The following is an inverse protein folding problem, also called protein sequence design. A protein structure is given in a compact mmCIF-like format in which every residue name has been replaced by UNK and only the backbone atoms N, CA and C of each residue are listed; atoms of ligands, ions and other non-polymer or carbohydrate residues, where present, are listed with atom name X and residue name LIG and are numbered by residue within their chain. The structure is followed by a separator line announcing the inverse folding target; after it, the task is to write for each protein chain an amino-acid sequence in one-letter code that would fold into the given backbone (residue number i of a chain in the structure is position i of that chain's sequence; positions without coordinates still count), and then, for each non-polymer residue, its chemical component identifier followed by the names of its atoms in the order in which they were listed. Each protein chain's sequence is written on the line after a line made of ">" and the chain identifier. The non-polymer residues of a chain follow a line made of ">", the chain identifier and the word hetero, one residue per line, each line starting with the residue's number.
data_IF_023280557402
#
_entry.id   IF_023280557402
#
_cell.length_a   1.000
_cell.length_b   1.000
_cell.length_c   1.000
_cell.angle_alpha   90.00
_cell.angle_beta   90.00
_cell.angle_gamma   90.00
#
_symmetry.space_group_name_H-M   'P 1'
#
loop_
_entity.id
_entity.type
_entity.pdbx_description
1 polymer ?
#
# COMPACT_ATOMS: atom_id res chain seq x y z
N UNK A 1 -28.07 -34.33 -30.74
CA UNK A 1 -27.84 -32.92 -30.90
C UNK A 1 -27.59 -32.47 -29.80
N UNK A 2 -26.41 -31.36 -30.10
CA UNK A 2 -25.43 -30.49 -29.31
C UNK A 2 -26.03 -29.34 -29.58
N UNK A 3 -26.22 -28.79 -28.27
CA UNK A 3 -26.81 -27.34 -27.67
C UNK A 3 -25.67 -26.58 -28.28
N UNK A 4 -26.30 -25.33 -29.19
CA UNK A 4 -25.15 -24.82 -30.13
C UNK A 4 -25.11 -23.62 -28.98
N UNK A 5 -23.87 -22.99 -29.09
CA UNK A 5 -23.00 -21.93 -27.57
C UNK A 5 -23.29 -20.96 -28.14
N UNK A 6 -24.20 -20.03 -27.73
CA UNK A 6 -24.70 -18.52 -28.64
C UNK A 6 -23.23 -17.80 -28.51
N UNK A 7 -22.53 -17.07 -29.27
CA UNK A 7 -21.39 -16.00 -29.58
C UNK A 7 -21.78 -14.74 -28.50
N UNK A 8 -20.18 -14.56 -28.11
CA UNK A 8 -20.54 -13.23 -26.39
C UNK A 8 -20.86 -12.45 -27.12
N UNK A 9 -21.97 -11.43 -26.94
CA UNK A 9 -22.03 -9.79 -27.16
C UNK A 9 -20.99 -8.99 -26.84
N UNK A 10 -20.80 -8.44 -27.90
CA UNK A 10 -19.65 -7.80 -28.12
C UNK A 10 -20.22 -6.18 -26.89
N UNK A 11 -19.86 -6.06 -26.33
CA UNK A 11 -19.28 -5.25 -25.65
C UNK A 11 -19.94 -3.90 -25.88
N UNK A 12 -20.34 -3.27 -25.82
CA UNK A 12 -21.11 -1.89 -25.76
C UNK A 12 -19.58 -0.45 -25.72
N UNK A 13 -18.74 -0.06 -26.59
CA UNK A 13 -17.99 0.82 -26.26
C UNK A 13 -18.83 2.17 -25.28
N UNK A 14 -18.29 2.00 -24.54
CA UNK A 14 -18.71 3.33 -23.46
C UNK A 14 -17.72 4.52 -23.71
N UNK A 15 -18.27 5.60 -23.67
CA UNK A 15 -17.11 6.72 -24.11
C UNK A 15 -16.73 6.89 -22.95
N UNK A 16 -15.13 6.97 -22.86
CA UNK A 16 -14.51 6.61 -22.36
C UNK A 16 -14.37 8.40 -22.06
N UNK A 17 -15.20 8.95 -20.99
CA UNK A 17 -14.71 10.28 -20.52
C UNK A 17 -13.44 10.74 -20.87
N UNK A 18 -12.83 11.76 -20.45
CA UNK A 18 -11.52 12.45 -20.58
C UNK A 18 -10.99 12.62 -19.23
N UNK A 19 -10.21 11.06 -19.48
CA UNK A 19 -9.09 10.83 -18.36
C UNK A 19 -8.59 11.71 -18.08
N UNK A 20 -7.90 12.51 -16.94
CA UNK A 20 -7.09 13.30 -16.97
C UNK A 20 -5.85 12.71 -16.12
N UNK A 21 -4.90 12.48 -17.38
CA UNK A 21 -3.91 12.04 -17.38
C UNK A 21 -2.82 12.47 -16.24
N UNK A 22 -1.97 11.33 -15.74
CA UNK A 22 -1.40 11.24 -14.27
C UNK A 22 -0.24 12.98 -14.64
N UNK A 23 -0.32 13.83 -13.87
CA UNK A 23 0.72 14.86 -14.30
C UNK A 23 1.70 15.25 -13.50
N UNK A 24 2.25 14.06 -12.79
CA UNK A 24 3.56 14.06 -11.88
C UNK A 24 4.67 13.23 -12.29
N UNK A 25 5.85 13.56 -12.32
CA UNK A 25 6.77 12.59 -12.47
C UNK A 25 7.21 11.69 -11.70
N UNK A 26 7.20 11.84 -10.67
CA UNK A 26 6.78 11.06 -9.49
C UNK A 26 5.68 10.53 -8.85
N UNK A 27 6.27 9.41 -7.92
CA UNK A 27 4.62 8.84 -6.86
C UNK A 27 5.35 8.66 -6.06
N UNK A 28 5.32 9.57 -5.03
CA UNK A 28 6.60 9.62 -3.34
C UNK A 28 5.42 9.23 -2.31
N UNK A 29 4.13 9.40 -2.45
CA UNK A 29 3.14 9.42 -1.40
C UNK A 29 1.95 9.79 -2.22
N UNK A 30 0.75 9.24 -1.35
CA UNK A 30 -0.67 9.97 -1.84
C UNK A 30 -1.11 11.21 -0.73
N UNK A 31 -0.58 11.36 -0.08
CA UNK A 31 -1.00 12.44 1.15
C UNK A 31 -0.44 13.96 0.01
N UNK A 32 -1.58 14.32 -0.22
CA UNK A 32 -1.19 15.50 -1.36
C UNK A 32 -1.91 15.52 -2.68
N UNK A 33 -1.93 14.29 -2.93
CA UNK A 33 -2.22 14.01 -4.01
C UNK A 33 -4.04 14.11 -4.22
N UNK A 34 -4.28 14.98 -5.22
CA UNK A 34 -5.34 15.48 -5.61
C UNK A 34 -6.53 13.84 -5.90
N UNK A 35 -7.90 13.88 -5.42
CA UNK A 35 -8.57 12.65 -5.56
C UNK A 35 -8.73 12.45 -7.02
N UNK A 36 -8.80 13.33 -8.08
CA UNK A 36 -8.42 12.97 -9.24
C UNK A 36 -7.25 12.07 -10.15
N UNK A 37 -6.45 12.31 -9.62
CA UNK A 37 -4.87 12.38 -10.07
C UNK A 37 -4.98 10.70 -9.47
N UNK A 38 -5.61 10.34 -8.19
CA UNK A 38 -5.27 8.87 -6.98
C UNK A 38 -6.23 8.21 -8.06
N UNK A 39 -7.70 8.92 -8.94
CA UNK A 39 -8.49 7.98 -9.41
C UNK A 39 -7.74 7.39 -11.12
N UNK A 40 -7.33 8.45 -11.34
CA UNK A 40 -6.64 8.27 -12.65
C UNK A 40 -5.37 6.96 -12.51
N UNK A 41 -4.77 7.10 -11.75
CA UNK A 41 -3.71 5.88 -11.57
C UNK A 41 -4.78 4.68 -11.07
N UNK A 42 -5.94 4.64 -10.38
CA UNK A 42 -7.19 3.41 -10.07
C UNK A 42 -7.64 2.98 -11.32
N UNK A 43 -7.95 4.06 -12.00
CA UNK A 43 -8.66 3.74 -13.22
C UNK A 43 -7.66 2.94 -14.60
N UNK A 44 -6.77 3.38 -14.64
CA UNK A 44 -5.50 3.11 -15.58
C UNK A 44 -5.10 1.25 -15.02
N UNK A 45 -5.39 1.19 -13.69
CA UNK A 45 -5.02 -0.33 -12.96
C UNK A 45 -5.87 -1.12 -13.42
N UNK A 46 -7.12 -0.75 -14.39
CA UNK A 46 -7.97 -1.61 -14.64
C UNK A 46 -7.58 -2.53 -15.55
N UNK A 47 -6.97 -1.53 -16.46
CA UNK A 47 -6.11 -2.37 -17.85
C UNK A 47 -5.14 -3.75 -17.34
N UNK A 48 -4.18 -3.63 -16.03
CA UNK A 48 -3.45 -4.59 -15.84
C UNK A 48 -4.09 -5.60 -14.55
N UNK A 49 -5.39 -5.19 -13.95
CA UNK A 49 -5.51 -6.39 -12.70
C UNK A 49 -6.10 -7.60 -13.76
N UNK A 50 -5.21 -8.67 -13.33
CA UNK A 50 -5.85 -9.90 -13.76
C UNK A 50 -5.15 -9.72 -15.12
N UNK A 51 -4.56 -8.83 -15.89
CA UNK A 51 -3.24 -9.70 -17.03
C UNK A 51 -2.60 -10.54 -16.49
N UNK A 52 -2.20 -11.21 -16.93
CA UNK A 52 -0.75 -12.33 -16.58
C UNK A 52 0.28 -12.54 -17.89
N UNK A 53 -0.09 -11.93 -18.73
CA UNK A 53 0.93 -11.90 -19.71
C UNK A 53 1.52 -10.82 -20.60
N UNK A 54 2.41 -10.56 -21.00
CA UNK A 54 3.06 -9.66 -21.61
C UNK A 54 2.14 -8.64 -22.11
N UNK A 55 2.50 -7.02 -22.05
CA UNK A 55 1.49 -6.21 -22.73
C UNK A 55 2.88 -6.12 -23.69
N UNK A 56 2.46 -6.18 -24.88
CA UNK A 56 3.20 -6.06 -26.57
C UNK A 56 3.16 -4.84 -26.62
N UNK A 57 2.56 -3.65 -26.43
CA UNK A 57 2.48 -2.25 -26.75
C UNK A 57 2.82 -1.24 -25.78
N UNK A 58 3.47 -2.02 -24.66
CA UNK A 58 3.85 -0.98 -23.43
C UNK A 58 5.24 0.09 -23.96
N UNK A 59 4.94 0.96 -23.71
CA UNK A 59 5.91 2.23 -23.93
C UNK A 59 6.87 2.05 -23.13
N UNK A 60 6.95 0.98 -22.12
CA UNK A 60 8.33 0.87 -21.32
C UNK A 60 9.31 -0.52 -22.04
N UNK A 61 8.25 -0.84 -23.23
CA UNK A 61 9.41 -1.91 -24.28
C UNK A 61 10.89 -2.18 -24.06
N UNK A 62 11.62 -2.25 -23.55
CA UNK A 62 13.21 -2.35 -23.90
C UNK A 62 13.76 -1.21 -23.33
N UNK A 63 13.24 -1.13 -22.46
CA UNK A 63 13.84 0.07 -21.42
C UNK A 63 14.19 -0.42 -19.63
N UNK A 64 15.17 0.10 -18.78
CA UNK A 64 15.37 -0.64 -17.68
C UNK A 64 15.16 0.14 -17.27
N UNK A 65 14.00 -0.70 -15.80
CA UNK A 65 13.83 0.09 -14.45
C UNK A 65 14.87 -0.62 -13.13
N UNK A 66 15.29 0.37 -12.54
CA UNK A 66 16.23 0.08 -11.34
C UNK A 66 15.33 0.21 -10.11
N UNK A 67 15.33 -0.80 -9.62
CA UNK A 67 14.71 -1.51 -8.03
C UNK A 67 16.14 -1.10 -7.09
N UNK A 68 15.72 0.46 -6.21
CA UNK A 68 17.06 0.11 -5.25
C UNK A 68 16.55 0.08 -4.30
N UNK A 69 16.66 -0.69 -3.72
CA UNK A 69 15.76 -1.32 -1.83
C UNK A 69 17.38 -1.30 -1.25
N UNK A 70 17.15 0.13 -0.31
CA UNK A 70 18.07 -0.24 0.71
C UNK A 70 17.35 -0.52 2.15
N UNK A 71 16.43 -1.56 1.80
CA UNK A 71 15.62 -2.46 3.35
C UNK A 71 14.96 -3.33 2.65
N UNK A 72 15.05 -4.79 3.26
CA UNK A 72 14.51 -5.99 2.64
C UNK A 72 13.24 -5.95 2.54
N UNK A 73 12.81 -6.40 1.11
CA UNK A 73 11.56 -6.63 0.62
C UNK A 73 11.43 -7.65 0.15
N UNK A 74 11.10 -8.97 -0.32
CA UNK A 74 10.71 -9.83 -0.83
C UNK A 74 9.40 -9.65 -2.09
N UNK A 75 8.41 -9.45 -1.34
CA UNK A 75 7.04 -9.23 -1.90
C UNK A 75 7.24 -8.05 -2.72
N UNK A 76 7.50 -6.76 -2.23
CA UNK A 76 7.72 -5.59 -2.45
C UNK A 76 8.30 -5.76 -4.46
N UNK A 77 9.27 -5.92 -3.96
CA UNK A 77 10.24 -6.48 -4.79
C UNK A 77 9.77 -7.01 -5.87
N UNK A 78 9.83 -7.93 -5.48
CA UNK A 78 8.92 -9.12 -6.70
C UNK A 78 8.04 -8.66 -7.71
N UNK A 79 7.21 -8.03 -6.92
CA UNK A 79 5.82 -7.24 -7.42
C UNK A 79 5.95 -6.38 -8.39
N UNK A 80 7.33 -5.31 -8.36
CA UNK A 80 7.87 -4.57 -9.15
C UNK A 80 8.56 -5.10 -10.49
N UNK A 81 9.38 -5.72 -9.81
CA UNK A 81 10.30 -7.10 -11.15
C UNK A 81 8.78 -7.82 -12.06
N UNK A 82 8.11 -8.27 -11.58
CA UNK A 82 6.88 -8.83 -12.07
C UNK A 82 6.08 -7.62 -13.35
N UNK A 83 5.86 -6.78 -12.73
CA UNK A 83 5.31 -5.68 -12.90
C UNK A 83 6.25 -5.22 -14.34
N UNK A 84 7.33 -4.74 -14.14
CA UNK A 84 8.34 -4.50 -14.87
C UNK A 84 8.11 -5.23 -16.45
N UNK A 85 8.79 -6.20 -15.96
CA UNK A 85 8.58 -7.42 -16.95
C UNK A 85 7.41 -7.90 -17.62
N UNK A 86 6.28 -8.09 -17.37
CA UNK A 86 4.66 -7.63 -17.64
C UNK A 86 4.71 -6.61 -19.26
N UNK A 87 5.58 -5.59 -18.49
CA UNK A 87 5.38 -4.11 -19.54
C UNK A 87 6.62 -4.33 -20.35
N UNK A 88 7.33 -5.74 -20.85
CA UNK A 88 8.25 -5.96 -21.36
C UNK A 88 9.72 -5.32 -21.08
N UNK A 89 9.57 -4.49 -20.19
CA UNK A 89 10.84 -3.45 -19.70
C UNK A 89 11.76 -4.47 -18.94
N UNK A 90 13.07 -4.27 -18.50
CA UNK A 90 14.40 -5.31 -17.92
C UNK A 90 14.36 -4.21 -16.44
N UNK A 91 15.15 -4.61 -15.59
CA UNK A 91 15.07 -4.81 -14.45
C UNK A 91 16.30 -4.96 -14.02
N UNK A 92 16.73 -3.88 -13.28
CA UNK A 92 18.20 -4.28 -12.21
C UNK A 92 17.80 -3.64 -10.78
N UNK A 93 17.96 -4.77 -10.04
CA UNK A 93 17.73 -5.20 -8.69
C UNK A 93 19.15 -4.86 -7.98
N UNK A 94 18.78 -3.53 -7.39
CA UNK A 94 19.57 -3.72 -6.85
C UNK A 94 19.65 -4.04 -5.62
N UNK A 95 19.97 -5.09 -4.55
CA UNK A 95 19.69 -5.25 -3.24
C UNK A 95 20.78 -5.01 -2.38
N UNK A 96 20.57 -4.81 -1.62
CA UNK A 96 20.90 -4.10 -0.12
C UNK A 96 22.39 -3.27 -0.78
N UNK A 97 22.30 -1.76 -0.19
CA UNK A 97 23.50 -0.91 -0.89
C UNK A 97 24.27 -1.41 0.19
N UNK A 98 24.59 -2.37 0.65
CA UNK A 98 25.84 -3.10 1.61
C UNK A 98 26.90 -3.11 0.90
N UNK A 99 27.09 -3.47 -0.33
CA UNK A 99 28.22 -2.65 -1.05
C UNK A 99 28.71 -1.15 -1.51
N UNK A 100 27.99 -0.67 -1.62
CA UNK A 100 28.44 1.28 -2.07
C UNK A 100 28.28 1.52 -0.54
N UNK A 101 27.29 1.97 0.42
CA UNK A 101 26.56 2.27 1.34
C UNK A 101 28.18 2.12 2.74
N UNK A 102 28.50 0.76 2.59
CA UNK A 102 29.46 -0.02 3.50
C UNK A 102 30.83 1.36 3.12
N UNK A 103 30.99 1.49 1.91
CA UNK A 103 31.94 2.77 1.34
C UNK A 103 31.97 4.02 0.96
N UNK A 104 30.82 4.35 2.39
CA UNK A 104 30.37 5.85 2.37
C UNK A 104 29.92 6.32 1.58
N UNK A 105 29.50 5.60 0.51
CA UNK A 105 28.71 6.41 -0.65
C UNK A 105 26.97 6.86 -0.04
N UNK A 106 26.81 8.08 -0.84
CA UNK A 106 25.08 8.00 -0.37
C UNK A 106 24.18 8.08 -1.09
N UNK A 107 23.01 8.01 -0.23
CA UNK A 107 22.03 7.68 -1.24
C UNK A 107 21.86 7.88 -2.75
N UNK A 108 22.16 9.52 -2.58
CA UNK A 108 21.85 10.60 -3.64
C UNK A 108 22.70 9.98 -4.48
N UNK A 109 23.93 9.84 -4.23
CA UNK A 109 25.41 9.53 -5.47
C UNK A 109 25.20 8.06 -5.89
N UNK A 110 24.11 7.28 -5.47
CA UNK A 110 24.07 5.39 -5.45
C UNK A 110 23.18 5.97 -6.55
N UNK A 111 21.82 7.04 -6.42
CA UNK A 111 20.64 6.75 -7.57
C UNK A 111 21.44 7.20 -8.61
N UNK A 112 22.55 8.99 -8.52
CA UNK A 112 22.50 9.35 -9.71
C UNK A 112 23.84 8.47 -10.49
N UNK A 113 24.41 7.52 -9.86
CA UNK A 113 25.09 6.56 -10.39
C UNK A 113 24.12 5.90 -11.54
N UNK A 114 23.41 5.37 -10.59
CA UNK A 114 22.11 4.04 -11.29
C UNK A 114 21.96 5.07 -12.60
N UNK A 115 21.02 6.54 -12.21
CA UNK A 115 20.49 6.96 -13.01
C UNK A 115 21.57 7.26 -14.64
N UNK A 116 22.99 7.78 -14.25
CA UNK A 116 23.96 7.62 -15.39
C UNK A 116 23.93 6.16 -16.33
N UNK A 117 23.61 5.54 -15.65
CA UNK A 117 23.55 4.15 -16.67
C UNK A 117 22.64 4.00 -17.42
N UNK A 118 21.35 5.00 -17.40
CA UNK A 118 20.39 5.13 -18.37
C UNK A 118 19.29 4.41 -17.91
N UNK A 119 18.93 3.97 -17.08
CA UNK A 119 17.39 3.94 -16.16
C UNK A 119 16.28 4.49 -16.50
N UNK A 120 15.29 4.18 -17.03
CA UNK A 120 13.97 5.15 -17.23
C UNK A 120 13.34 5.40 -15.86
N UNK A 121 13.55 4.43 -14.74
CA UNK A 121 13.30 5.15 -13.18
C UNK A 121 13.67 4.45 -12.16
N UNK A 122 13.70 4.80 -11.50
CA UNK A 122 14.10 4.37 -10.13
C UNK A 122 12.71 4.39 -9.16
N UNK A 123 12.68 2.92 -8.90
CA UNK A 123 11.95 2.20 -7.63
C UNK A 123 12.64 2.11 -6.05
N UNK A 124 12.04 2.90 -5.07
CA UNK A 124 13.08 3.81 -4.09
C UNK A 124 12.21 2.83 -2.68
N UNK A 125 12.78 1.50 -1.94
CA UNK A 125 12.84 1.29 -0.50
C UNK A 125 13.88 2.29 0.65
N UNK A 126 13.40 2.53 1.50
CA UNK A 126 14.71 3.19 2.43
C UNK A 126 13.73 2.42 3.90
N UNK A 127 14.88 2.87 4.59
CA UNK A 127 14.82 2.79 6.23
C UNK A 127 14.35 4.59 6.70
N UNK A 128 14.62 5.41 5.81
CA UNK A 128 15.15 6.43 6.10
C UNK A 128 13.43 7.24 5.41
N UNK A 129 12.72 7.98 6.32
CA UNK A 129 11.71 8.14 5.63
C UNK A 129 12.21 10.07 4.98
N UNK A 130 11.33 9.71 4.02
CA UNK A 130 11.63 10.79 3.09
C UNK A 130 12.47 10.66 2.59
N UNK A 131 13.12 9.38 2.17
CA UNK A 131 14.59 9.06 1.21
C UNK A 131 13.71 9.11 -0.34
N UNK A 132 12.88 8.79 -0.32
CA UNK A 132 12.06 8.75 -2.06
C UNK A 132 12.25 10.34 -2.50
N UNK A 133 11.74 11.48 -1.57
CA UNK A 133 11.60 12.34 -1.67
C UNK A 133 12.83 13.52 -2.26
N UNK A 134 13.59 13.38 -1.78
CA UNK A 134 15.24 13.46 -1.57
C UNK A 134 15.58 12.76 -2.61
N UNK A 135 15.80 11.70 -3.57
CA UNK A 135 16.24 11.09 -4.43
C UNK A 135 15.69 11.93 -5.16
N UNK A 136 14.13 11.73 -5.64
CA UNK A 136 13.54 12.39 -6.79
C UNK A 136 14.01 13.81 -6.69
N UNK A 137 14.47 14.65 -5.89
CA UNK A 137 14.62 16.04 -6.00
C UNK A 137 16.41 15.80 -6.22
N UNK A 138 17.25 14.94 -6.69
CA UNK A 138 18.46 15.30 -7.40
C UNK A 138 18.79 14.03 -8.33
N UNK A 139 17.69 13.68 -8.18
CA UNK A 139 17.71 12.62 -10.05
C UNK A 139 16.70 13.26 -11.25
N UNK A 140 16.76 13.07 -12.33
CA UNK A 140 16.01 13.36 -13.80
C UNK A 140 15.07 12.71 -13.72
N UNK A 141 15.54 11.25 -13.81
CA UNK A 141 14.33 9.77 -13.99
C UNK A 141 13.62 10.13 -12.89
N UNK A 142 12.06 9.42 -13.52
CA UNK A 142 11.17 9.17 -12.21
C UNK A 142 11.51 8.52 -11.40
N UNK A 143 10.92 8.70 -9.90
CA UNK A 143 10.97 8.08 -8.61
C UNK A 143 9.55 7.70 -8.05
N UNK A 144 9.67 6.40 -7.70
CA UNK A 144 8.47 5.63 -7.62
C UNK A 144 8.56 4.97 -5.71
N UNK A 145 8.12 5.67 -4.68
CA UNK A 145 8.30 5.24 -3.84
C UNK A 145 7.56 4.01 -3.38
N UNK A 146 9.03 2.88 -3.06
CA UNK A 146 8.30 1.16 -2.45
C UNK A 146 8.41 1.50 -0.84
N UNK A 147 7.99 2.56 -0.30
CA UNK A 147 8.04 2.70 1.18
C UNK A 147 9.23 2.70 1.65
N UNK A 148 9.10 3.94 2.78
CA UNK A 148 10.39 4.42 3.25
C UNK A 148 9.58 4.98 4.73
N UNK A 149 10.38 4.43 5.71
CA UNK A 149 10.73 4.65 7.12
C UNK A 149 9.02 4.63 7.55
N UNK A 150 8.91 5.78 8.13
CA UNK A 150 7.20 5.80 8.81
C UNK A 150 6.50 6.60 7.89
N UNK A 151 7.19 6.80 6.65
CA UNK A 151 6.42 8.53 5.56
C UNK A 151 4.83 7.66 5.08
N UNK A 152 5.85 7.11 3.55
CA UNK A 152 4.77 6.18 3.08
C UNK A 152 4.97 5.18 2.02
N UNK A 153 3.91 4.49 1.68
CA UNK A 153 4.01 3.15 0.76
C UNK A 153 2.93 3.30 -0.38
N UNK A 154 2.74 4.25 -1.10
CA UNK A 154 1.85 5.09 -2.39
C UNK A 154 0.93 3.91 -3.35
N UNK A 155 1.65 2.93 -3.32
CA UNK A 155 1.29 1.72 -4.13
C UNK A 155 1.10 1.00 -3.39
N UNK A 156 1.31 0.41 -2.21
CA UNK A 156 0.53 -0.16 -1.58
C UNK A 156 -1.02 0.49 -0.94
N UNK A 157 -1.18 1.89 -0.46
CA UNK A 157 -2.47 2.59 -0.48
C UNK A 157 -2.83 2.36 -1.88
N UNK A 158 -2.32 2.42 -2.67
CA UNK A 158 -3.50 2.01 -4.38
C UNK A 158 -4.08 0.98 -4.28
N UNK A 159 -3.07 -0.13 -4.22
CA UNK A 159 -3.62 -1.57 -4.67
C UNK A 159 -4.70 -1.81 -3.00
N UNK A 160 -4.51 -1.41 -2.44
CA UNK A 160 -5.72 -1.39 -0.49
C UNK A 160 -6.92 -1.20 -1.56
N UNK A 161 -7.13 0.42 -1.41
CA UNK A 161 -8.49 0.86 -2.11
C UNK A 161 -8.66 0.41 -3.24
N UNK A 162 -7.85 -0.18 -4.71
CA UNK A 162 -8.49 -0.34 -5.52
C UNK A 162 -9.19 -1.88 -5.12
N UNK A 163 -8.62 -2.94 -4.08
CA UNK A 163 -8.96 -3.95 -3.62
C UNK A 163 -10.51 -4.13 -2.98
N UNK A 164 -10.28 -3.00 -2.10
CA UNK A 164 -11.69 -2.30 -1.20
C UNK A 164 -12.62 -1.89 -2.11
N UNK A 165 -12.63 -1.26 -3.42
CA UNK A 165 -13.46 -0.52 -4.52
C UNK A 165 -14.04 -1.97 -5.24
N UNK A 166 -13.59 -3.03 -5.27
CA UNK A 166 -13.35 -4.15 -5.84
C UNK A 166 -14.49 -4.83 -5.37
N UNK A 167 -14.14 -4.88 -3.70
CA UNK A 167 -15.31 -5.70 -3.13
C UNK A 167 -16.23 -5.24 -2.60
N UNK A 168 -16.56 -3.81 -3.11
CA UNK A 168 -17.56 -3.13 -2.68
C UNK A 168 -18.58 -2.70 -4.24
N UNK A 169 -17.86 -2.76 -5.38
CA UNK A 169 -18.43 -2.84 -6.19
C UNK A 169 -18.38 -1.41 -7.04
N UNK A 170 -16.99 -0.37 -6.79
CA UNK A 170 -17.00 0.93 -6.87
C UNK A 170 -15.32 1.18 -7.77
N UNK A 171 -15.48 0.19 -8.76
CA UNK A 171 -14.63 0.46 -9.68
C UNK A 171 -14.81 0.85 -11.28
N UNK A 172 -16.00 1.60 -11.29
CA UNK A 172 -16.35 2.43 -12.08
C UNK A 172 -15.58 3.67 -12.08
N UNK A 173 -15.97 4.16 -10.98
CA UNK A 173 -15.36 5.58 -10.14
C UNK A 173 -14.64 5.67 -9.56
N UNK A 174 -14.02 4.88 -8.81
CA UNK A 174 -13.69 5.48 -7.27
C UNK A 174 -13.96 5.99 -6.22
N UNK A 175 -15.16 6.09 -6.00
CA UNK A 175 -16.14 6.88 -5.09
C UNK A 175 -16.02 6.00 -4.34
N UNK A 176 -15.44 6.52 -2.78
CA UNK A 176 -15.55 5.75 -1.59
C UNK A 176 -16.46 6.31 -0.51
N UNK A 177 -16.79 7.22 -0.97
CA UNK A 177 -18.42 8.13 -0.16
C UNK A 177 -19.00 6.94 0.87
N UNK A 178 -19.68 7.21 1.97
CA UNK A 178 -20.32 6.45 2.70
C UNK A 178 -19.00 4.97 2.53
N UNK A 179 -18.33 4.40 2.33
CA UNK A 179 -17.44 3.57 3.40
C UNK A 179 -16.63 3.50 4.61
N UNK A 180 -16.86 3.07 4.93
CA UNK A 180 -15.90 3.08 6.67
C UNK A 180 -14.79 2.12 6.94
N UNK A 181 -13.53 2.79 6.49
CA UNK A 181 -12.80 1.68 6.76
C UNK A 181 -11.60 1.66 7.87
N UNK A 182 -11.74 0.11 9.14
CA UNK A 182 -11.05 0.64 10.09
C UNK A 182 -9.62 -0.20 9.72
N UNK A 183 -8.69 1.07 10.13
CA UNK A 183 -7.46 0.58 10.47
C UNK A 183 -6.44 0.29 11.99
N UNK A 184 -6.42 -1.01 11.95
CA UNK A 184 -6.08 -1.76 13.24
C UNK A 184 -4.56 -2.29 13.28
N UNK A 185 -3.94 -1.63 14.61
CA UNK A 185 -2.51 -1.63 15.45
C UNK A 185 -1.71 -0.46 15.37
N UNK A 186 -0.32 -0.92 14.92
CA UNK A 186 0.62 0.24 14.76
C UNK A 186 0.73 1.38 14.02
N UNK A 187 -0.48 2.35 14.10
CA UNK A 187 -0.85 3.33 12.96
C UNK A 187 0.46 4.45 12.74
N UNK A 188 0.98 4.34 14.13
CA UNK A 188 1.62 5.59 14.08
C UNK A 188 3.17 5.25 13.59
N UNK A 189 3.49 3.99 13.31
CA UNK A 189 4.99 3.75 12.77
C UNK A 189 4.33 2.81 11.59
N UNK A 190 2.83 2.86 10.97
CA UNK A 190 2.93 2.29 9.58
C UNK A 190 2.65 3.61 8.31
N UNK A 191 3.72 3.46 7.59
CA UNK A 191 3.86 3.92 6.11
C UNK A 191 2.41 3.40 5.47
N UNK A 192 2.14 2.13 5.21
CA UNK A 192 0.90 1.75 5.04
C UNK A 192 -0.51 2.16 5.37
N UNK A 193 -0.47 2.70 6.49
CA UNK A 193 -1.74 3.45 7.63
C UNK A 193 -1.85 4.79 6.83
N UNK A 194 -0.54 5.43 6.79
CA UNK A 194 -0.59 6.87 6.20
C UNK A 194 -0.75 7.13 5.27
N UNK A 195 -0.53 6.02 3.91
CA UNK A 195 -0.83 6.19 2.52
C UNK A 195 -2.41 6.04 1.94
N UNK A 196 -2.62 4.73 3.27
CA UNK A 196 -4.21 4.54 3.38
C UNK A 196 -5.44 5.63 3.90
N UNK A 197 -4.86 6.44 4.62
CA UNK A 197 -5.71 7.37 5.00
C UNK A 197 -5.71 8.57 4.24
N UNK A 198 -4.36 8.72 3.69
CA UNK A 198 -4.50 10.07 2.43
C UNK A 198 -4.97 9.97 1.49
N UNK A 199 -5.17 8.35 0.67
CA UNK A 199 -5.75 8.01 -0.58
C UNK A 199 -7.16 7.77 -0.05
N UNK A 200 -7.97 7.11 1.14
CA UNK A 200 -9.01 6.94 1.38
C UNK A 200 -9.99 8.07 1.73
N UNK A 201 -9.64 9.28 2.41
CA UNK A 201 -10.41 9.88 2.70
C UNK A 201 -9.92 11.23 1.87
N UNK A 202 -9.11 10.76 0.98
CA UNK A 202 -9.10 11.59 -0.30
C UNK A 202 -10.73 11.42 -1.61
N UNK A 203 -10.45 10.03 -1.48
CA UNK A 203 -11.95 9.31 -1.75
C UNK A 203 -12.93 9.82 -1.33
N UNK A 204 -13.08 10.30 -0.28
CA UNK A 204 -14.08 10.17 0.33
C UNK A 204 -14.78 8.97 1.50
N UNK A 205 -13.73 8.46 1.92
CA UNK A 205 -14.14 7.22 2.86
C UNK A 205 -13.60 7.89 4.10
N UNK A 206 -14.73 7.20 5.19
CA UNK A 206 -13.95 7.63 6.36
C UNK A 206 -13.20 6.62 6.87
N UNK A 207 -12.17 6.64 7.55
CA UNK A 207 -10.97 6.16 8.66
C UNK A 207 -11.19 6.01 9.90
N UNK A 208 -11.44 4.61 10.48
CA UNK A 208 -11.10 4.74 11.58
C UNK A 208 -9.86 3.95 12.22
N UNK A 209 -9.09 4.90 12.93
CA UNK A 209 -7.92 4.30 13.61
C UNK A 209 -7.95 3.29 15.19
N UNK A 210 -7.90 2.27 14.61
CA UNK A 210 -8.13 1.37 15.96
C UNK A 210 -6.55 0.65 16.79
N UNK A 211 -6.50 0.48 18.09
CA UNK A 211 -5.21 0.40 18.70
C UNK A 211 -4.91 1.15 19.86
N UNK A 212 -4.28 0.41 20.75
CA UNK A 212 -3.57 1.09 22.14
C UNK A 212 -3.52 2.55 21.96
N UNK A 213 -3.46 3.22 23.05
CA UNK A 213 -3.89 4.73 22.55
C UNK A 213 -2.19 5.18 22.17
N UNK A 214 -0.78 4.40 22.53
CA UNK A 214 0.85 4.56 22.00
C UNK A 214 0.45 4.56 20.80
N UNK A 215 -0.37 3.06 20.02
CA UNK A 215 -0.17 3.19 18.64
C UNK A 215 -1.40 3.55 17.94
N UNK A 216 -2.16 4.27 18.84
CA UNK A 216 -3.08 5.17 17.48
C UNK A 216 -3.61 5.98 18.78
N UNK A 217 -2.31 7.15 18.77
CA UNK A 217 -3.04 8.54 19.28
C UNK A 217 -4.18 9.44 18.91
N UNK A 218 -4.84 9.97 19.59
CA UNK A 218 -5.97 11.20 18.89
C UNK A 218 -5.73 12.11 17.99
N UNK A 219 -4.12 12.42 17.93
CA UNK A 219 -3.76 13.39 16.98
C UNK A 219 -3.63 12.93 15.34
N UNK A 220 -4.27 11.88 15.29
CA UNK A 220 -4.17 11.08 14.22
C UNK A 220 -5.23 11.62 13.29
N UNK A 221 -5.98 11.99 14.06
CA UNK A 221 -7.38 12.70 13.59
C UNK A 221 -7.13 13.93 12.95
N UNK A 222 -6.21 14.56 12.97
CA UNK A 222 -5.45 15.73 12.22
C UNK A 222 -4.90 15.38 10.39
N UNK A 223 -4.95 13.98 10.44
CA UNK A 223 -4.49 13.17 9.47
C UNK A 223 -5.42 13.86 7.83
N UNK A 224 -6.47 13.71 8.45
CA UNK A 224 -7.51 14.12 7.16
C UNK A 224 -9.24 14.04 7.27
N UNK A 225 -9.94 14.82 6.84
CA UNK A 225 -11.19 14.73 7.26
C UNK A 225 -11.87 13.68 6.86
N UNK A 226 -12.51 13.14 8.67
CA UNK A 226 -13.35 11.60 8.40
C UNK A 226 -12.22 10.68 8.90
N UNK A 227 -11.08 11.15 9.41
CA UNK A 227 -10.47 10.24 10.39
C UNK A 227 -10.88 10.49 11.78
N UNK A 228 -11.13 9.37 12.14
CA UNK A 228 -11.65 9.29 14.20
C UNK A 228 -10.59 8.14 14.23
N UNK A 229 -10.94 8.52 16.07
CA UNK A 229 -9.62 6.94 16.80
C UNK A 229 -10.26 6.62 18.00
N UNK A 230 -10.43 5.24 17.73
CA UNK A 230 -11.15 4.40 18.86
C UNK A 230 -9.91 3.44 19.36
N UNK A 231 -10.40 2.97 20.94
CA UNK A 231 -9.23 2.38 21.21
C UNK A 231 -9.43 0.81 21.50
N UNK A 232 -11.25 0.94 21.05
CA UNK A 232 -12.54 -0.39 21.35
C UNK A 232 -12.66 -0.67 19.75
N UNK A 233 -11.79 -2.29 19.65
CA UNK A 233 -11.97 -2.58 18.03
C UNK A 233 -13.76 -3.63 18.28
N UNK A 234 -14.01 -3.49 19.39
CA UNK A 234 -15.20 -4.54 19.50
C UNK A 234 -16.62 -3.57 19.23
N UNK A 235 -16.37 -2.28 19.59
CA UNK A 235 -17.26 -1.18 19.34
C UNK A 235 -17.59 -1.15 17.68
N UNK A 236 -16.42 -1.26 17.34
CA UNK A 236 -15.40 -1.19 15.53
C UNK A 236 -16.26 -1.44 14.59
N UNK A 237 -15.96 -2.68 15.27
CA UNK A 237 -16.63 -4.49 14.15
C UNK A 237 -17.86 -4.20 13.36
N UNK A 238 -19.11 -3.87 14.32
CA UNK A 238 -20.01 -4.04 13.36
C UNK A 238 -20.52 -2.63 12.54
N UNK A 239 -19.54 -1.67 12.53
CA UNK A 239 -20.07 -0.08 12.11
C UNK A 239 -18.95 -0.15 10.46
N UNK A 240 -18.42 -0.77 10.30
CA UNK A 240 -17.37 -0.99 9.34
C UNK A 240 -17.48 -1.61 8.24
N UNK A 241 -17.17 -1.06 7.13
CA UNK A 241 -16.59 -1.85 5.39
C UNK A 241 -16.09 -2.66 5.09
N UNK A 242 -14.74 -2.28 5.72
CA UNK A 242 -13.36 -2.94 6.02
C UNK A 242 -12.76 -3.12 7.01
N UNK A 243 -11.72 -4.04 7.54
CA UNK A 243 -10.88 -4.57 8.79
C UNK A 243 -9.83 -4.27 8.00
N UNK A 244 -8.47 -3.77 8.09
CA UNK A 244 -7.26 -3.56 7.43
C UNK A 244 -6.31 -3.70 8.91
N UNK A 245 -5.90 -5.18 8.96
CA UNK A 245 -4.85 -5.33 10.34
C UNK A 245 -3.28 -5.15 9.22
N UNK A 246 -3.41 -4.28 10.87
CA UNK A 246 -1.76 -3.58 10.23
C UNK A 246 -0.53 -5.29 11.49
N UNK A 247 0.37 -5.50 10.92
CA UNK A 247 1.56 -6.32 11.58
C UNK A 247 1.90 -5.28 13.19
N UNK A 248 1.96 -5.69 13.74
CA UNK A 248 2.53 -5.31 15.40
C UNK A 248 3.94 -5.58 14.95
N UNK A 249 5.20 -4.51 14.67
CA UNK A 249 6.21 -5.09 14.89
C UNK A 249 6.82 -4.35 16.33
N UNK A 250 6.87 -5.83 17.32
CA UNK A 250 7.47 -5.82 18.15
C UNK A 250 8.75 -5.77 18.73
N UNK A 251 9.67 -6.19 17.40
CA UNK A 251 10.94 -5.36 17.13
C UNK A 251 11.46 -4.25 17.27
N UNK A 252 10.87 -3.13 16.97
CA UNK A 252 10.81 -2.06 17.13
C UNK A 252 10.24 -1.18 17.84
N UNK A 253 9.38 -1.64 19.31
CA UNK A 253 9.27 -1.05 20.02
C UNK A 253 10.26 -1.43 21.01
N UNK A 254 10.98 -2.44 21.28
CA UNK A 254 12.08 -3.26 22.02
C UNK A 254 13.51 -2.12 21.95
N UNK A 255 13.82 -1.33 20.75
CA UNK A 255 14.58 -0.95 20.34
C UNK A 255 15.05 0.29 20.32
N UNK A 256 13.24 1.39 20.53
CA UNK A 256 13.50 3.05 20.56
C UNK A 256 13.79 3.63 21.20
N UNK A 257 14.94 4.27 21.29
CA UNK A 257 15.52 5.36 22.35
C UNK A 257 14.59 6.59 22.40
N UNK A 258 13.18 6.01 21.69
CA UNK A 258 12.18 7.47 22.30
C UNK A 258 11.00 6.73 22.52
N UNK A 259 11.40 5.47 23.39
CA UNK A 259 9.97 5.43 24.33
C UNK A 259 9.40 5.81 25.35
N UNK A 260 8.51 6.30 25.02
CA UNK A 260 8.37 7.65 26.67
C UNK A 260 8.47 7.17 27.95
N UNK A 261 9.46 7.63 28.52
CA UNK A 261 9.98 7.37 29.65
C UNK A 261 8.92 7.73 30.84
N UNK A 262 8.24 6.81 31.49
CA UNK A 262 8.20 7.51 32.63
C UNK A 262 8.47 8.05 33.88
N UNK A 263 8.23 8.54 34.62
CA UNK A 263 8.75 10.10 35.74
C UNK A 263 10.09 8.99 36.36
N UNK A 264 9.96 8.10 36.56
CA UNK A 264 10.91 6.65 36.75
C UNK A 264 11.77 6.32 35.72
N UNK A 265 12.34 7.23 34.24
CA UNK A 265 13.07 6.87 33.69
C UNK A 265 12.73 5.24 33.23
N UNK A 266 11.81 4.31 32.96
CA UNK A 266 11.89 3.38 32.39
C UNK A 266 10.56 3.40 31.28
N UNK A 267 11.11 3.06 29.97
CA UNK A 267 9.90 3.48 29.07
C UNK A 267 8.85 2.30 29.51
N UNK A 268 7.77 3.08 28.91
CA UNK A 268 6.42 1.98 29.36
C UNK A 268 6.74 1.31 27.46
N UNK A 269 6.61 -0.07 27.61
CA UNK A 269 6.22 -0.22 26.40
C UNK A 269 4.95 -0.45 25.90
N UNK A 270 4.63 0.61 24.54
CA UNK A 270 3.26 1.01 23.79
C UNK A 270 2.24 -0.44 23.82
N UNK A 271 2.89 -1.60 24.24
CA UNK A 271 1.88 -2.37 24.08
C UNK A 271 2.27 -3.71 25.17
N UNK A 272 1.93 -3.81 26.53
CA UNK A 272 2.29 -4.40 27.74
C UNK A 272 2.74 -5.81 27.23
N UNK A 273 1.92 -6.94 26.33
CA UNK A 273 2.57 -8.28 25.70
C UNK A 273 1.50 -8.38 24.37
N UNK A 274 2.11 -9.86 24.09
CA UNK A 274 1.34 -9.82 22.71
C UNK A 274 -0.07 -10.72 22.86
N UNK A 275 -0.08 -11.08 24.12
CA UNK A 275 -1.16 -11.62 24.76
C UNK A 275 -2.13 -10.71 24.81
N UNK A 276 -2.19 -9.58 25.62
CA UNK A 276 -3.06 -8.44 25.73
C UNK A 276 -3.10 -7.43 24.51
N UNK A 277 -2.56 -7.70 23.90
CA UNK A 277 -2.41 -7.40 22.20
C UNK A 277 -3.70 -7.90 21.54
N UNK A 278 -3.32 -9.31 21.49
CA UNK A 278 -4.12 -10.13 20.55
C UNK A 278 -5.58 -9.97 21.54
N UNK A 279 -5.95 -10.15 23.05
CA UNK A 279 -6.76 -10.45 23.50
C UNK A 279 -7.92 -8.58 22.90
N UNK A 280 -7.20 -7.86 23.07
CA UNK A 280 -8.08 -6.52 23.16
C UNK A 280 -8.16 -6.13 20.94
N UNK A 281 -7.50 -6.32 20.56
CA UNK A 281 -6.83 -5.90 18.30
C UNK A 281 -6.97 -6.76 18.17
N UNK A 282 -6.93 -8.45 18.13
CA UNK A 282 -6.59 -9.31 17.58
C UNK A 282 -7.51 -9.61 16.88
N UNK A 283 -7.68 -10.01 15.62
CA UNK A 283 -8.57 -10.31 14.75
C UNK A 283 -9.04 -11.58 14.91
N UNK A 284 -10.49 -12.53 15.74
CA UNK A 284 -10.66 -13.49 16.16
C UNK A 284 -11.39 -14.49 14.84
N UNK A 285 -11.86 -15.37 15.17
CA UNK A 285 -12.99 -15.83 14.59
C UNK A 285 -14.76 -14.98 14.57
N UNK A 286 -14.48 -15.15 16.20
CA UNK A 286 -15.50 -14.51 16.61
C UNK A 286 -15.92 -13.12 16.45
N UNK A 287 -14.59 -12.54 16.47
CA UNK A 287 -14.51 -10.99 15.87
C UNK A 287 -14.75 -10.86 14.34
N UNK A 288 -14.52 -11.85 13.77
CA UNK A 288 -14.98 -11.95 11.80
C UNK A 288 -16.58 -11.90 11.88
N UNK A 289 -17.05 -12.82 13.09
CA UNK A 289 -18.82 -13.09 12.95
C UNK A 289 -19.47 -11.80 13.00
N UNK A 290 -18.64 -10.88 13.84
CA UNK A 290 -19.66 -9.53 13.85
C UNK A 290 -19.44 -8.33 13.20
N UNK A 291 -18.83 -8.94 12.58
CA UNK A 291 -18.41 -7.71 10.94
C UNK A 291 -20.21 -7.43 10.26
N UNK A 292 -20.10 -6.88 9.96
CA UNK A 292 -21.68 -6.14 9.25
C UNK A 292 -21.35 -7.23 7.55
N UNK A 293 -22.95 -7.36 7.35
CA UNK A 293 -22.72 -8.24 5.73
C UNK A 293 -21.87 -7.76 4.61
N UNK A 294 -21.29 -8.32 3.92
CA UNK A 294 -20.56 -7.56 2.84
C UNK A 294 -19.02 -7.43 3.28
N UNK A 295 -18.72 -6.89 4.79
CA UNK A 295 -17.45 -6.29 5.22
C UNK A 295 -16.38 -7.41 5.04
N UNK A 296 -15.19 -6.40 4.39
CA UNK A 296 -13.67 -7.71 4.07
C UNK A 296 -12.74 -7.30 5.18
N UNK A 297 -11.83 -8.47 5.01
CA UNK A 297 -10.58 -8.47 6.16
C UNK A 297 -9.55 -8.53 5.16
N UNK A 298 -8.53 -6.94 5.76
CA UNK A 298 -7.36 -6.64 4.38
C UNK A 298 -5.70 -6.67 5.62
N UNK A 299 -4.84 -6.89 4.67
CA UNK A 299 -3.59 -7.03 5.63
C UNK A 299 -2.96 -6.89 4.48
N UNK A 300 -1.99 -5.86 4.58
CA UNK A 300 -0.61 -5.21 3.67
C UNK A 300 0.61 -6.60 3.94
N UNK A 301 0.88 -7.75 4.92
CA UNK A 301 1.41 -8.28 4.90
C UNK A 301 3.06 -7.93 5.48
N UNK A 302 3.97 -8.82 6.03
CA UNK A 302 3.30 -10.13 6.09
C UNK A 302 2.82 -10.62 7.87
N UNK A 303 1.83 -11.66 7.47
CA UNK A 303 0.75 -11.46 8.94
C UNK A 303 1.90 -12.31 9.87
N UNK A 304 1.33 -11.92 11.16
CA UNK A 304 1.81 -12.89 12.35
C UNK A 304 0.97 -13.67 13.04
N UNK A 305 0.73 -15.10 11.82
CA UNK A 305 -1.18 -15.43 12.41
C UNK A 305 -0.95 -15.79 14.03
N UNK A 306 -2.40 -15.82 14.65
CA UNK A 306 -2.44 -15.91 15.96
C UNK A 306 -2.31 -14.55 16.61
N UNK A 307 -1.53 -13.23 16.25
CA UNK A 307 -1.59 -12.70 17.12
C UNK A 307 -2.64 -11.48 16.51
N UNK A 308 -2.13 -10.48 15.62
CA UNK A 308 -2.78 -9.26 14.96
C UNK A 308 -4.23 -10.26 13.82
N UNK A 309 -4.21 -11.56 13.79
CA UNK A 309 -5.14 -11.88 12.69
C UNK A 309 -4.82 -13.80 12.76
N UNK A 310 -5.91 -14.05 13.27
CA UNK A 310 -6.04 -15.50 13.15
C UNK A 310 -5.91 -16.46 12.03
N UNK A 311 -5.27 -17.60 11.94
CA UNK A 311 -4.88 -18.51 10.29
C UNK A 311 -6.22 -18.56 9.65
N UNK A 312 -7.54 -19.28 10.34
CA UNK A 312 -8.50 -19.36 9.90
C UNK A 312 -9.49 -17.81 9.14
N UNK A 313 -9.30 -16.97 9.70
CA UNK A 313 -9.75 -15.62 9.47
C UNK A 313 -8.92 -14.85 8.45
N UNK A 314 -7.46 -15.31 7.93
CA UNK A 314 -6.60 -14.81 7.03
C UNK A 314 -6.66 -15.59 5.90
N UNK A 315 -7.85 -16.76 6.43
CA UNK A 315 -7.53 -17.66 4.81
C UNK A 315 -8.82 -17.90 4.66
N UNK A 316 -9.75 -17.29 5.33
CA UNK A 316 -11.56 -17.41 5.61
C UNK A 316 -12.04 -16.17 4.08
N UNK A 317 -13.18 -16.47 4.05
CA UNK A 317 -14.60 -16.18 3.04
C UNK A 317 -14.43 -14.28 2.76
N UNK A 318 -14.41 -14.33 3.93
CA UNK A 318 -14.33 -12.39 4.17
C UNK A 318 -12.61 -11.87 3.83
N UNK A 319 -11.64 -12.89 3.91
CA UNK A 319 -10.19 -12.43 3.56
C UNK A 319 -10.15 -11.86 2.02
N UNK A 320 -9.52 -10.77 1.51
CA UNK A 320 -9.11 -10.27 0.18
C UNK A 320 -7.92 -10.30 0.58
N UNK A 321 -6.82 -10.69 1.16
CA UNK A 321 -5.38 -10.58 1.42
C UNK A 321 -4.32 -11.18 0.27
N UNK A 322 -5.03 -12.37 -0.50
CA UNK A 322 -3.88 -12.28 -1.57
C UNK A 322 -5.04 -12.15 -3.02
N UNK A 323 -5.97 -11.53 -2.75
CA UNK A 323 -6.24 -10.51 -3.47
C UNK A 323 -6.06 -8.68 -3.60
N UNK A 324 -5.05 -8.87 -2.64
CA UNK A 324 -4.27 -7.32 -2.44
C UNK A 324 -2.72 -7.57 -3.51
N UNK A 325 -2.81 -9.11 -2.89
CA UNK A 325 -1.22 -9.56 -3.63
C UNK A 325 -1.54 -9.72 -5.54
N UNK A 326 -2.89 -9.82 -5.91
CA UNK A 326 -2.41 -10.01 -7.17
C UNK A 326 -2.68 -8.68 -8.08
N UNK A 327 -3.71 -8.02 -7.31
CA UNK A 327 -4.04 -6.28 -7.25
C UNK A 327 -2.61 -5.52 -7.61
N UNK A 328 -2.17 -6.06 -6.76
CA UNK A 328 -0.49 -5.28 -6.56
C UNK A 328 0.11 -5.25 -7.75
N UNK A 329 0.15 -6.08 -8.45
CA UNK A 329 1.00 -6.18 -9.76
C UNK A 329 0.41 -5.70 -10.92
N UNK A 330 -1.04 -5.55 -10.95
CA UNK A 330 -1.57 -4.65 -11.92
C UNK A 330 -1.92 -3.21 -11.62
N UNK A 331 -1.64 -2.42 -10.25
CA UNK A 331 -1.23 -0.99 -9.97
C UNK A 331 -0.20 -0.47 -10.03
N UNK A 332 0.93 -1.84 -9.70
CA UNK A 332 2.29 -0.95 -10.05
C UNK A 332 2.70 -1.19 -11.36
N UNK A 333 2.23 -2.11 -12.55
CA UNK A 333 2.17 -1.89 -13.91
C UNK A 333 1.50 -0.12 -13.97
N UNK A 334 0.60 -0.26 -14.20
CA UNK A 334 0.05 1.57 -14.25
C UNK A 334 0.50 2.14 -13.66
N UNK A 335 1.01 2.24 -12.41
CA UNK A 335 1.89 3.20 -11.67
C UNK A 335 3.76 3.58 -12.89
N UNK A 336 4.14 2.47 -13.01
CA UNK A 336 5.58 1.99 -13.86
C UNK A 336 5.15 2.92 -15.29
N UNK A 337 3.77 2.58 -16.18
CA UNK A 337 3.53 3.29 -17.07
C UNK A 337 3.32 5.32 -16.71
N UNK A 338 2.73 5.01 -16.06
CA UNK A 338 1.99 6.65 -15.62
C UNK A 338 2.91 7.65 -15.33
N UNK A 339 4.31 6.96 -15.00
CA UNK A 339 5.77 7.58 -14.27
C UNK A 339 6.46 7.56 -14.96
N UNK A 340 6.62 6.51 -16.05
CA UNK A 340 7.90 6.65 -16.66
C UNK A 340 7.94 6.49 -18.34
N UNK A 341 6.60 6.74 -18.89
CA UNK A 341 5.95 6.34 -20.30
C UNK A 341 6.47 8.03 -20.79
N UNK A 342 6.74 8.64 -20.12
CA UNK A 342 7.44 10.09 -20.62
C UNK A 342 8.68 10.22 -21.29
#
# INVERSE_FOLDING_TARGET
>A
MRPMVKPPRKRASSKVGSHTRWSGKDLIGLQGVSSDQIRTLLMASRGYVDVRTDVDNSPLRGTTIANLFFEDSTRTRTSFTNAAHRLRAHVSNLLGAFSSVTKGETLIDTARNVEAMGVRALVIRARQAGAAGLIAANVKCPVINAGDGKHEHPTQGLLDIYTLAEAHGRLDDFDMKGLTVAIVGDIVSSRVARSNIAGLTSLGARVVCVGPAGLAPRSLESLGNGVAVSHDLDEVLPKVDAVMMLRVQFERHDASPDAATDARGKSSPAIASVREYRSLFGMTGERAERLKKGAVIMHPGPINRGIELDPEVADGPRSVILRQVTVGVGVRMAVLEACAAF
#
